data_IF_032056964851
#
_entry.id   IF_032056964851
#
_cell.length_a   1.000
_cell.length_b   1.000
_cell.length_c   1.000
_cell.angle_alpha   90.00
_cell.angle_beta   90.00
_cell.angle_gamma   90.00
#
_symmetry.space_group_name_H-M   'P 1'
#
loop_
_entity.id
_entity.type
_entity.pdbx_description
1 polymer ?
#
# COMPACT_ATOMS: atom_id res chain seq x y z
N UNK A 1 18.83 -13.14 -15.51
CA UNK A 1 20.21 -13.68 -14.60
C UNK A 1 19.75 -15.22 -14.39
N UNK A 2 18.88 -15.38 -13.38
CA UNK A 2 18.42 -16.72 -13.53
C UNK A 2 18.09 -17.54 -14.65
N UNK A 3 17.37 -17.02 -15.70
CA UNK A 3 18.00 -18.16 -16.72
C UNK A 3 18.95 -18.53 -17.17
N UNK A 4 20.02 -17.86 -17.12
CA UNK A 4 21.14 -17.75 -17.06
C UNK A 4 22.24 -18.83 -16.39
N UNK A 5 21.55 -19.07 -14.64
CA UNK A 5 22.10 -19.81 -13.28
C UNK A 5 21.20 -21.27 -13.68
N UNK A 6 19.83 -21.43 -14.34
CA UNK A 6 19.47 -22.59 -14.01
C UNK A 6 20.12 -23.25 -15.73
N UNK A 7 20.25 -22.40 -16.65
CA UNK A 7 20.95 -23.07 -17.98
C UNK A 7 22.44 -23.45 -17.85
N UNK A 8 22.96 -22.86 -16.60
CA UNK A 8 24.38 -23.42 -16.52
C UNK A 8 24.50 -23.95 -15.11
N UNK A 9 23.31 -24.91 -14.50
CA UNK A 9 22.78 -25.78 -13.58
C UNK A 9 22.80 -27.32 -14.40
N UNK A 10 22.27 -26.84 -15.59
CA UNK A 10 21.96 -28.05 -16.34
C UNK A 10 23.21 -28.46 -17.00
N UNK A 11 23.65 -27.95 -17.31
CA UNK A 11 25.75 -28.18 -17.87
C UNK A 11 26.69 -28.50 -16.87
N UNK A 12 25.74 -29.04 -15.56
CA UNK A 12 26.75 -29.40 -14.18
C UNK A 12 28.00 -28.40 -13.97
N UNK A 13 28.31 -27.79 -13.95
CA UNK A 13 29.12 -27.05 -13.65
C UNK A 13 29.52 -25.77 -12.48
N UNK A 14 28.95 -27.04 -11.26
CA UNK A 14 29.10 -25.88 -10.12
C UNK A 14 30.34 -25.58 -9.42
N UNK A 15 30.58 -24.30 -10.32
CA UNK A 15 31.51 -23.52 -10.36
C UNK A 15 31.13 -22.32 -9.14
N UNK A 16 32.82 -21.83 -8.25
CA UNK A 16 32.45 -20.79 -7.54
C UNK A 16 31.71 -19.58 -7.96
N UNK A 17 31.67 -19.34 -9.06
CA UNK A 17 30.92 -18.46 -9.70
C UNK A 17 29.41 -18.64 -9.68
N UNK A 18 28.90 -19.83 -9.95
CA UNK A 18 27.48 -19.88 -9.96
C UNK A 18 27.46 -20.24 -8.27
N UNK A 19 27.79 -20.73 -7.80
CA UNK A 19 27.37 -20.63 -5.60
C UNK A 19 27.86 -19.20 -5.63
N UNK A 20 28.27 -18.49 -5.41
CA UNK A 20 28.36 -16.71 -5.55
C UNK A 20 27.30 -16.09 -6.02
N UNK A 21 26.46 -16.45 -7.05
CA UNK A 21 25.62 -15.57 -8.00
C UNK A 21 24.01 -16.46 -6.90
N UNK A 22 24.10 -17.87 -6.74
CA UNK A 22 23.34 -18.45 -6.01
C UNK A 22 22.86 -17.80 -4.56
N UNK A 23 24.07 -17.78 -4.03
CA UNK A 23 23.77 -17.33 -3.08
C UNK A 23 23.28 -15.70 -2.82
N UNK A 24 24.15 -14.67 -3.37
CA UNK A 24 23.78 -13.00 -3.27
C UNK A 24 22.63 -13.53 -3.88
N UNK A 25 22.01 -13.74 -4.70
CA UNK A 25 20.47 -13.24 -5.44
C UNK A 25 19.27 -14.05 -4.21
N UNK A 26 19.97 -14.77 -3.57
CA UNK A 26 18.95 -15.27 -2.23
C UNK A 26 18.88 -14.71 -1.40
N UNK A 27 19.99 -13.88 -0.92
CA UNK A 27 20.22 -12.63 0.13
C UNK A 27 20.01 -11.82 -0.02
N UNK A 28 19.81 -10.78 -1.46
CA UNK A 28 18.93 -10.12 -1.68
C UNK A 28 17.95 -10.10 -2.67
N UNK A 29 17.14 -11.12 -2.88
CA UNK A 29 15.91 -11.16 -2.61
C UNK A 29 15.26 -11.31 -1.28
N UNK A 30 16.06 -11.93 -0.10
CA UNK A 30 15.52 -11.80 1.09
C UNK A 30 15.13 -10.46 1.44
N UNK A 31 16.51 -9.80 1.60
CA UNK A 31 16.17 -8.12 1.78
C UNK A 31 15.23 -7.46 1.31
N UNK A 32 15.37 -7.80 -0.18
CA UNK A 32 14.03 -6.65 -0.95
C UNK A 32 12.97 -7.28 -0.06
N UNK A 33 12.30 -8.71 -0.18
CA UNK A 33 10.72 -9.08 0.40
C UNK A 33 10.61 -8.59 2.13
N UNK A 34 12.13 -8.41 3.16
CA UNK A 34 11.81 -7.40 4.62
C UNK A 34 11.86 -6.58 4.17
N UNK A 35 12.37 -5.25 3.30
CA UNK A 35 11.97 -3.72 3.28
C UNK A 35 10.23 -3.95 2.39
N UNK A 36 10.35 -4.42 1.75
CA UNK A 36 8.86 -4.30 0.96
C UNK A 36 7.87 -4.77 1.89
N UNK A 37 8.13 -5.51 3.01
CA UNK A 37 7.20 -5.76 4.06
C UNK A 37 6.95 -4.80 5.04
N UNK A 38 8.02 -4.22 4.94
CA UNK A 38 8.14 -2.79 6.24
C UNK A 38 7.35 -1.61 5.81
N UNK A 39 7.89 -1.65 4.65
CA UNK A 39 6.78 -0.55 3.60
C UNK A 39 5.73 -0.92 3.50
N UNK A 40 5.27 -2.17 3.64
CA UNK A 40 3.51 -2.38 3.17
C UNK A 40 3.16 -1.75 4.51
N UNK A 41 3.55 -2.48 5.89
CA UNK A 41 3.19 -2.30 7.00
C UNK A 41 3.32 -0.52 7.81
N UNK A 42 4.21 -0.18 6.64
CA UNK A 42 4.38 1.72 6.93
C UNK A 42 3.40 2.51 6.36
N UNK A 43 2.62 2.27 5.28
CA UNK A 43 1.69 2.68 4.52
C UNK A 43 0.29 2.24 4.82
N UNK A 44 0.09 0.64 5.99
CA UNK A 44 -0.51 0.60 6.66
C UNK A 44 -0.97 1.32 7.94
N UNK A 45 -0.37 1.63 8.25
CA UNK A 45 -0.30 2.64 9.53
C UNK A 45 -0.75 3.94 9.14
N UNK A 46 -0.44 4.50 7.46
CA UNK A 46 -0.31 5.48 7.66
C UNK A 46 -1.73 5.84 6.62
N UNK A 47 -2.56 4.75 6.11
CA UNK A 47 -4.10 4.59 5.47
C UNK A 47 -4.52 5.23 7.66
N UNK A 48 -4.87 4.29 8.55
CA UNK A 48 -5.06 3.96 9.55
C UNK A 48 -5.31 5.98 10.12
N UNK A 49 -4.14 6.48 9.77
CA UNK A 49 -4.07 7.80 10.53
C UNK A 49 -4.91 8.49 9.63
N UNK A 50 -5.00 8.42 8.19
CA UNK A 50 -5.75 9.45 7.43
C UNK A 50 -7.44 8.97 7.99
N UNK A 51 -7.77 7.69 8.14
CA UNK A 51 -8.50 7.05 8.57
C UNK A 51 -9.44 8.15 9.62
N UNK A 52 -8.80 8.23 10.87
CA UNK A 52 -8.83 8.00 12.08
C UNK A 52 -8.69 10.16 11.92
N UNK A 53 -8.11 10.85 10.74
CA UNK A 53 -8.70 12.34 11.00
C UNK A 53 -9.28 12.49 9.95
N UNK A 54 -9.91 11.79 9.16
CA UNK A 54 -11.39 12.34 8.41
C UNK A 54 -12.50 12.29 9.57
N UNK A 55 -12.42 10.83 10.20
CA UNK A 55 -13.13 10.64 11.41
C UNK A 55 -13.49 11.82 12.39
N UNK A 56 -12.40 12.53 12.69
CA UNK A 56 -12.25 13.54 13.39
C UNK A 56 -12.92 14.88 13.13
N UNK A 57 -12.81 14.97 11.19
CA UNK A 57 -12.96 16.04 10.61
C UNK A 57 -14.83 15.81 10.58
N UNK A 58 -14.94 14.70 10.50
CA UNK A 58 -16.95 14.55 10.30
C UNK A 58 -17.55 14.92 11.73
N UNK A 59 -16.79 14.25 12.91
CA UNK A 59 -17.54 14.88 13.84
C UNK A 59 -17.57 16.41 13.90
N UNK A 60 -16.43 17.06 13.72
CA UNK A 60 -16.21 18.45 13.56
C UNK A 60 -17.30 18.89 12.43
N UNK A 61 -17.85 18.42 11.46
CA UNK A 61 -19.34 19.16 10.76
C UNK A 61 -20.33 18.75 11.34
N UNK A 62 -20.32 17.79 12.42
CA UNK A 62 -21.91 17.63 13.43
C UNK A 62 -22.31 15.74 12.87
N UNK A 63 -21.37 15.15 12.11
CA UNK A 63 -21.76 13.96 11.70
C UNK A 63 -20.66 12.55 12.02
N UNK A 64 -21.90 12.57 12.92
CA UNK A 64 -21.27 11.35 13.92
C UNK A 64 -21.15 9.81 12.72
N UNK A 65 -19.59 9.09 12.25
CA UNK A 65 -19.48 8.10 11.74
C UNK A 65 -19.14 7.23 12.21
N UNK A 66 -19.60 5.85 12.48
CA UNK A 66 -18.88 4.91 12.68
C UNK A 66 -17.43 4.53 11.55
N UNK A 67 -16.90 3.43 12.48
CA UNK A 67 -15.71 3.01 12.10
C UNK A 67 -16.17 2.05 10.68
N UNK A 68 -17.46 1.79 10.66
CA UNK A 68 -17.24 0.34 9.37
C UNK A 68 -18.34 1.60 8.32
N UNK A 69 -19.08 2.68 8.68
CA UNK A 69 -19.90 3.56 7.65
C UNK A 69 -18.42 4.29 7.17
N UNK A 70 -17.61 4.48 8.02
CA UNK A 70 -15.91 5.20 7.50
C UNK A 70 -15.64 4.33 5.88
N UNK A 71 -15.47 3.24 6.42
CA UNK A 71 -14.96 1.79 5.51
C UNK A 71 -15.63 1.96 4.16
N UNK A 72 -17.26 2.00 4.42
CA UNK A 72 -17.92 1.76 3.19
C UNK A 72 -17.96 3.43 2.21
N UNK A 73 -17.77 4.85 2.91
CA UNK A 73 -17.61 5.47 2.24
C UNK A 73 -16.07 5.58 1.69
N UNK A 74 -14.45 5.28 2.11
CA UNK A 74 -13.33 5.22 1.67
C UNK A 74 -14.05 4.43 0.23
N UNK A 75 -14.28 2.50 0.49
CA UNK A 75 -14.65 2.14 -0.43
C UNK A 75 -14.84 2.42 -1.60
N UNK A 76 -16.21 3.76 -1.28
CA UNK A 76 -16.75 4.15 -2.69
C UNK A 76 -16.01 4.95 -3.69
N UNK A 77 -14.87 5.25 -3.07
CA UNK A 77 -14.06 6.12 -3.90
C UNK A 77 -14.64 7.46 -3.99
N UNK A 78 -15.93 7.74 -3.62
CA UNK A 78 -16.44 9.18 -4.07
C UNK A 78 -16.51 10.30 -2.93
N UNK A 79 -15.64 11.02 -3.84
CA UNK A 79 -15.55 12.39 -2.28
C UNK A 79 -16.97 13.28 -2.01
N UNK A 80 -18.07 13.22 -2.85
CA UNK A 80 -19.31 13.17 -2.37
C UNK A 80 -19.80 12.78 -1.19
N UNK A 81 -19.54 11.49 -1.26
CA UNK A 81 -20.50 10.80 0.09
C UNK A 81 -19.87 11.70 1.35
N UNK A 82 -18.84 12.13 1.83
CA UNK A 82 -18.45 13.02 2.88
C UNK A 82 -18.89 14.66 2.60
N UNK A 83 -19.54 15.15 1.65
CA UNK A 83 -20.10 16.39 1.74
C UNK A 83 -21.66 16.33 1.77
N UNK A 84 -22.26 15.20 1.09
CA UNK A 84 -23.89 15.35 0.70
C UNK A 84 -24.93 16.02 1.50
N UNK A 85 -24.38 15.45 3.15
CA UNK A 85 -25.60 15.84 4.25
C UNK A 85 -24.28 17.22 5.30
N UNK A 86 -23.75 17.69 4.55
CA UNK A 86 -22.79 19.41 5.44
C UNK A 86 -23.40 20.27 5.20
N UNK A 87 -23.93 20.91 6.03
CA UNK A 87 -24.36 22.08 5.58
C UNK A 87 -23.11 22.72 6.10
N UNK A 88 -22.77 24.03 4.60
CA UNK A 88 -21.50 24.47 4.80
C UNK A 88 -21.77 25.59 5.43
N UNK A 89 -21.93 25.97 6.55
CA UNK A 89 -22.37 27.08 6.89
C UNK A 89 -21.61 27.81 7.88
N UNK A 90 -20.05 27.27 8.03
CA UNK A 90 -19.37 28.13 9.12
C UNK A 90 -17.95 27.54 8.17
N UNK A 91 -16.36 28.78 8.94
CA UNK A 91 -15.45 28.73 8.19
C UNK A 91 -14.52 27.03 8.66
N UNK A 92 -14.85 26.95 9.50
CA UNK A 92 -14.70 25.64 10.39
C UNK A 92 -14.77 24.32 9.44
N UNK A 93 -16.09 24.19 9.24
CA UNK A 93 -16.68 23.47 7.98
C UNK A 93 -16.33 23.03 7.10
N UNK A 94 -16.06 24.31 6.52
CA UNK A 94 -14.99 24.27 4.80
C UNK A 94 -13.83 23.98 5.09
N UNK A 95 -13.38 24.42 6.27
CA UNK A 95 -11.65 23.60 6.28
C UNK A 95 -12.05 22.00 6.47
N UNK A 96 -13.02 21.46 7.69
CA UNK A 96 -12.75 20.28 7.82
C UNK A 96 -12.79 19.57 6.33
N UNK A 97 -14.01 20.02 5.55
CA UNK A 97 -13.72 19.25 4.48
C UNK A 97 -12.99 19.43 3.04
N UNK A 98 -12.19 20.80 3.67
CA UNK A 98 -10.73 20.32 2.73
C UNK A 98 -9.67 19.25 3.32
N UNK A 99 -9.99 19.03 4.89
CA UNK A 99 -8.86 18.61 5.01
C UNK A 99 -9.26 16.85 4.50
N UNK A 100 -10.77 16.74 4.86
CA UNK A 100 -11.09 15.03 4.92
C UNK A 100 -10.85 14.90 3.14
N UNK A 101 -10.86 16.14 1.91
CA UNK A 101 -10.67 16.19 0.68
C UNK A 101 -9.19 15.59 0.53
N UNK A 102 -8.19 16.03 0.75
CA UNK A 102 -6.76 15.79 0.76
C UNK A 102 -6.34 14.49 1.83
N UNK A 103 -7.25 14.03 2.91
CA UNK A 103 -6.79 13.05 3.40
C UNK A 103 -6.91 11.72 2.64
N UNK A 104 -8.71 12.07 2.22
CA UNK A 104 -9.05 10.80 1.36
C UNK A 104 -8.33 10.58 -0.18
N UNK A 105 -7.31 11.70 -0.95
CA UNK A 105 -6.63 11.85 -2.02
C UNK A 105 -5.48 11.07 -1.89
N UNK A 106 -4.87 11.78 -0.44
CA UNK A 106 -3.86 10.52 0.23
C UNK A 106 -3.83 8.78 0.10
N UNK A 107 -5.11 8.60 0.74
CA UNK A 107 -5.62 7.04 1.00
C UNK A 107 -5.45 6.28 -0.63
N UNK A 108 -6.07 7.26 -1.83
CA UNK A 108 -6.04 6.70 -3.06
C UNK A 108 -4.77 6.40 -3.98
N UNK A 109 -4.02 7.70 -3.30
CA UNK A 109 -2.54 6.95 -3.77
C UNK A 109 -1.80 5.95 -3.25
N UNK A 110 -2.29 6.17 -1.58
CA UNK A 110 -1.36 5.09 -1.00
C UNK A 110 -1.84 3.71 -1.53
N UNK A 111 -3.43 3.50 -1.89
CA UNK A 111 -4.17 1.94 -1.91
C UNK A 111 -3.51 1.67 -3.75
N UNK A 112 -3.03 2.99 -4.88
CA UNK A 112 -2.24 2.65 -5.47
C UNK A 112 -0.92 1.61 -5.63
N UNK A 113 -0.75 2.75 -5.05
CA UNK A 113 1.23 2.17 -4.10
C UNK A 113 1.24 0.71 -3.39
N UNK A 114 0.25 0.59 -2.79
CA UNK A 114 -0.10 -0.89 -2.51
C UNK A 114 -0.08 -1.93 -3.56
N UNK A 115 -1.10 -1.71 -4.31
CA UNK A 115 -1.43 -2.69 -5.51
C UNK A 115 -0.67 -2.81 -6.23
N UNK A 116 0.16 -1.77 -7.04
CA UNK A 116 1.54 -1.86 -7.45
C UNK A 116 3.00 -2.67 -6.41
N UNK A 117 2.56 -2.73 -5.13
CA UNK A 117 3.58 -3.25 -4.56
C UNK A 117 3.31 -4.63 -4.84
N UNK A 118 2.20 -5.49 -4.37
CA UNK A 118 1.39 -6.21 -5.02
C UNK A 118 1.91 -7.15 -6.09
N UNK A 119 1.61 -6.60 -6.93
CA UNK A 119 2.00 -7.14 -8.50
C UNK A 119 3.35 -7.22 -8.65
N UNK A 120 4.05 -6.67 -7.67
CA UNK A 120 5.58 -7.23 -7.50
C UNK A 120 6.07 -8.14 -6.55
N UNK A 121 5.36 -8.41 -5.76
CA UNK A 121 5.41 -9.33 -4.90
C UNK A 121 4.88 -10.62 -5.53
N UNK A 122 3.86 -10.73 -6.05
CA UNK A 122 3.42 -11.88 -6.76
C UNK A 122 4.46 -11.90 -7.82
N UNK A 123 4.78 -11.08 -8.32
CA UNK A 123 6.35 -11.57 -9.43
C UNK A 123 7.46 -12.13 -9.03
N UNK A 124 7.37 -11.33 -8.02
CA UNK A 124 8.65 -12.32 -7.29
C UNK A 124 8.49 -13.36 -6.37
N UNK A 125 6.98 -14.09 -5.92
CA UNK A 125 6.97 -15.17 -5.12
C UNK A 125 6.95 -16.27 -6.25
N UNK A 126 6.05 -15.89 -7.53
CA UNK A 126 6.37 -16.40 -8.17
C UNK A 126 7.56 -16.78 -9.34
N UNK A 127 8.53 -16.13 -9.27
CA UNK A 127 9.94 -16.07 -9.24
C UNK A 127 10.83 -17.00 -8.40
N UNK A 128 10.26 -17.08 -7.08
CA UNK A 128 10.66 -17.90 -5.92
C UNK A 128 10.33 -19.17 -5.67
N UNK A 129 9.34 -19.32 -6.56
CA UNK A 129 8.52 -20.85 -6.26
C UNK A 129 8.79 -21.84 -6.99
N UNK A 130 9.75 -21.64 -8.57
CA UNK A 130 10.44 -22.16 -9.33
C UNK A 130 11.61 -22.17 -8.94
N UNK A 131 12.56 -21.98 -7.83
CA UNK A 131 13.70 -22.21 -7.39
C UNK A 131 13.86 -23.88 -6.57
#
# INVERSE_FOLDING_TARGET
IEQSIEQEEGLNRSSADLRIRKTQHSTLSRKFVEVMTEYNTTQSKYRDRCKDRIQRQLEITGRTTTNEELEDMLESGKLAIFTDDIKMDSQMTKQALNEIETRHTEIIKLENSIRELHDMFLDMAMLVESQ
#
